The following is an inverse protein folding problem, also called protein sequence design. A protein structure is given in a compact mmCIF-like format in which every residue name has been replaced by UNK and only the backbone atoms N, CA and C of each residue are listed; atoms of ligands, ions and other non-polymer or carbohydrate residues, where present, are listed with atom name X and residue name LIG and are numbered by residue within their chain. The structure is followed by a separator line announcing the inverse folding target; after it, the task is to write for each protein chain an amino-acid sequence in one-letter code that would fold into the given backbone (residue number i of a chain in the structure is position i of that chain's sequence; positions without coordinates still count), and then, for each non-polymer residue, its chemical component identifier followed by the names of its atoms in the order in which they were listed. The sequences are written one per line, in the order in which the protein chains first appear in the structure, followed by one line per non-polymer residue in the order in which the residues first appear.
data_IF_819499584539
#
_entry.id   IF_819499584539
#
_cell.length_a   1.000
_cell.length_b   1.000
_cell.length_c   1.000
_cell.angle_alpha   90.00
_cell.angle_beta   90.00
_cell.angle_gamma   90.00
#
_symmetry.space_group_name_H-M   'P 1'
#
loop_
_entity.id
_entity.type
_entity.pdbx_description
1 polymer ?
#
# COMPACT_ATOMS: atom_id res chain seq x y z
N UNK A 1 -2.21 -7.38 15.36
CA UNK A 1 -2.81 -7.26 13.78
C UNK A 1 -3.47 -5.94 13.37
N UNK A 2 -2.17 -5.53 12.18
CA UNK A 2 -2.06 -4.13 12.17
C UNK A 2 -2.77 -3.92 11.14
N UNK A 3 -3.70 -4.97 10.58
CA UNK A 3 -5.06 -4.36 9.57
C UNK A 3 -6.46 -4.03 10.22
N UNK A 4 -6.78 -3.74 11.52
CA UNK A 4 -7.56 -3.15 12.31
C UNK A 4 -7.00 -1.82 12.88
N UNK A 5 -6.41 -1.40 12.67
CA UNK A 5 -6.09 0.22 13.25
C UNK A 5 -6.96 0.81 13.72
N UNK A 6 -6.57 1.97 14.50
CA UNK A 6 -7.13 2.95 14.21
C UNK A 6 -7.27 3.84 13.04
N UNK A 7 -6.21 4.15 12.46
CA UNK A 7 -5.96 5.13 10.98
C UNK A 7 -6.89 4.76 10.20
N UNK A 8 -7.04 3.19 10.04
CA UNK A 8 -7.91 2.55 9.22
C UNK A 8 -9.51 2.66 9.35
N UNK A 9 -9.83 3.00 10.68
CA UNK A 9 -11.03 2.83 10.96
C UNK A 9 -11.45 5.07 10.63
N UNK A 10 -10.75 5.29 10.69
CA UNK A 10 -10.27 6.62 10.65
C UNK A 10 -10.93 6.87 9.45
N UNK A 11 -9.66 6.88 8.31
CA UNK A 11 -9.86 6.79 6.95
C UNK A 11 -11.55 5.92 6.26
N UNK A 12 -11.65 4.84 6.71
CA UNK A 12 -12.61 4.41 6.45
C UNK A 12 -13.84 4.91 6.52
N UNK A 13 -14.35 5.51 7.70
CA UNK A 13 -15.05 6.99 8.13
C UNK A 13 -15.28 8.02 8.00
N UNK A 14 -14.19 8.77 7.14
CA UNK A 14 -13.90 9.85 6.50
C UNK A 14 -14.57 9.42 5.09
N UNK A 15 -14.16 8.56 4.48
CA UNK A 15 -14.93 8.03 2.99
C UNK A 15 -16.17 7.82 3.25
N UNK A 16 -17.08 7.43 3.83
CA UNK A 16 -18.33 7.11 4.69
C UNK A 16 -19.12 8.33 4.83
N UNK A 17 -18.58 9.50 4.82
CA UNK A 17 -18.91 10.39 5.50
C UNK A 17 -19.38 10.37 7.19
N UNK A 18 -18.75 9.78 7.72
CA UNK A 18 -19.20 9.34 9.06
C UNK A 18 -18.30 10.27 10.61
N UNK A 19 -18.84 10.60 10.96
CA UNK A 19 -17.94 12.28 11.88
C UNK A 19 -17.20 11.53 13.00
N UNK A 20 -15.93 11.92 13.10
CA UNK A 20 -15.09 11.58 14.20
C UNK A 20 -15.88 11.27 15.79
N UNK A 21 -16.92 12.03 15.57
CA UNK A 21 -17.38 11.85 17.44
C UNK A 21 -18.29 10.59 17.79
N UNK A 22 -18.48 9.75 16.66
CA UNK A 22 -19.40 8.68 16.55
C UNK A 22 -18.30 7.45 16.60
N UNK A 23 -16.90 7.43 15.72
CA UNK A 23 -16.43 6.48 16.29
C UNK A 23 -15.96 6.07 17.80
N UNK A 24 -15.88 7.03 18.98
CA UNK A 24 -15.56 6.40 20.26
C UNK A 24 -14.31 6.56 20.80
N UNK A 25 -13.71 6.29 21.78
CA UNK A 25 -12.32 6.82 22.17
C UNK A 25 -11.58 5.47 21.92
N UNK A 26 -10.10 5.05 21.43
CA UNK A 26 -9.54 4.00 21.51
C UNK A 26 -9.37 2.97 22.51
N UNK A 27 -9.80 1.68 22.87
CA UNK A 27 -9.37 1.06 24.18
C UNK A 27 -10.30 1.41 25.09
N UNK A 28 -11.68 2.32 25.07
CA UNK A 28 -12.07 2.60 26.03
C UNK A 28 -13.91 2.32 25.42
N UNK A 29 -14.38 3.36 24.11
CA UNK A 29 -16.00 3.01 23.81
C UNK A 29 -16.10 3.45 22.28
N UNK A 30 -16.91 2.84 21.36
CA UNK A 30 -17.49 2.90 20.31
C UNK A 30 -16.44 2.08 19.64
N UNK A 31 -16.93 1.81 18.17
CA UNK A 31 -16.17 1.25 17.41
C UNK A 31 -14.26 1.20 17.87
N UNK A 32 -14.26 1.96 18.27
CA UNK A 32 -12.83 2.08 18.30
C UNK A 32 -12.21 1.26 19.33
N UNK A 33 -13.00 0.94 20.54
CA UNK A 33 -12.60 0.12 21.49
C UNK A 33 -12.27 -1.22 21.91
N UNK A 34 -12.09 -2.11 20.36
CA UNK A 34 -11.41 -3.52 20.72
C UNK A 34 -11.04 -3.57 19.23
N UNK A 35 -10.26 -4.61 19.11
CA UNK A 35 -10.04 -4.63 17.68
C UNK A 35 -11.25 -5.61 17.04
N UNK A 36 -12.06 -6.25 18.11
CA UNK A 36 -13.21 -7.13 17.21
C UNK A 36 -13.81 -5.20 16.62
N UNK A 37 -14.14 -4.53 17.60
CA UNK A 37 -15.24 -3.65 17.19
C UNK A 37 -14.77 -2.96 15.89
N UNK A 38 -12.76 -2.70 15.74
CA UNK A 38 -12.43 -2.12 14.51
C UNK A 38 -12.66 -3.39 13.53
N UNK A 39 -12.65 -4.49 13.62
CA UNK A 39 -12.39 -5.25 12.91
C UNK A 39 -14.10 -5.48 11.97
N UNK A 40 -15.47 -5.47 12.57
CA UNK A 40 -16.65 -5.52 12.50
C UNK A 40 -17.06 -4.50 11.65
N UNK A 41 -16.15 -3.12 11.61
CA UNK A 41 -17.04 -1.57 11.20
C UNK A 41 -16.02 -2.26 10.09
N UNK A 42 -14.56 -2.11 9.91
CA UNK A 42 -14.04 -2.11 8.59
C UNK A 42 -14.75 -3.30 7.59
N UNK A 43 -15.03 -4.99 7.95
CA UNK A 43 -15.52 -5.41 7.46
C UNK A 43 -17.18 -5.55 6.73
N UNK A 44 -17.79 -4.48 7.23
CA UNK A 44 -19.37 -3.56 6.77
C UNK A 44 -19.60 -3.72 5.37
N UNK A 45 -19.95 -4.49 4.83
CA UNK A 45 -20.44 -4.16 3.24
C UNK A 45 -21.37 -3.33 2.77
N UNK A 46 -22.20 -2.68 3.51
CA UNK A 46 -22.41 -1.46 3.33
C UNK A 46 -21.47 0.05 3.02
N UNK A 47 -20.24 0.09 3.46
CA UNK A 47 -19.28 0.82 2.92
C UNK A 47 -19.06 0.37 1.83
N UNK A 48 -18.29 1.90 1.23
CA UNK A 48 -17.89 1.56 0.08
C UNK A 48 -16.37 1.22 -0.19
N UNK A 49 -16.20 1.24 1.08
CA UNK A 49 -14.80 0.40 0.86
C UNK A 49 -14.93 -0.65 2.47
N UNK A 50 -15.02 -1.55 2.13
CA UNK A 50 -15.26 -3.15 2.61
C UNK A 50 -13.92 -4.11 2.62
N UNK A 51 -13.10 -4.48 4.19
CA UNK A 51 -11.95 -4.98 4.40
C UNK A 51 -12.15 -6.67 4.54
N UNK A 52 -12.13 -7.48 3.52
CA UNK A 52 -11.91 -8.62 3.64
C UNK A 52 -10.69 -9.64 4.29
N UNK A 53 -10.82 -10.08 4.90
CA UNK A 53 -9.75 -10.66 6.10
C UNK A 53 -9.31 -11.94 5.90
N UNK A 54 -8.37 -12.46 5.62
CA UNK A 54 -7.78 -13.80 5.42
C UNK A 54 -8.17 -14.11 7.14
N UNK A 55 -7.92 -15.88 7.05
CA UNK A 55 -8.15 -16.62 7.95
C UNK A 55 -6.64 -16.23 8.99
N UNK A 56 -6.85 -17.04 10.06
CA UNK A 56 -5.82 -16.74 10.68
C UNK A 56 -4.65 -17.48 10.50
N UNK A 57 -3.45 -17.19 10.50
CA UNK A 57 -2.04 -17.95 9.62
C UNK A 57 -2.06 -18.46 8.15
N UNK A 58 -2.84 -17.74 7.34
CA UNK A 58 -3.29 -16.96 6.17
C UNK A 58 -2.34 -15.55 5.53
N UNK A 59 -1.53 -15.51 6.06
CA UNK A 59 -0.64 -13.74 5.69
C UNK A 59 -0.25 -14.26 4.10
N UNK A 60 0.26 -15.52 3.76
CA UNK A 60 0.59 -15.87 2.43
C UNK A 60 -0.40 -15.48 1.52
N UNK A 61 -1.82 -15.53 1.40
CA UNK A 61 -2.81 -15.10 0.37
C UNK A 61 -2.99 -13.52 0.52
N UNK A 62 -2.74 -13.03 1.55
CA UNK A 62 -2.49 -11.56 2.12
C UNK A 62 -1.51 -10.88 0.70
N UNK A 63 -2.14 -10.28 -0.60
CA UNK A 63 -1.63 -10.00 -1.46
C UNK A 63 -0.55 -8.56 -1.35
N UNK A 64 -0.99 -8.18 -0.14
CA UNK A 64 -0.16 -6.84 0.62
C UNK A 64 1.44 -6.85 0.52
N UNK A 65 1.68 -8.69 0.63
CA UNK A 65 2.90 -9.36 1.41
C UNK A 65 4.14 -9.40 -0.17
N UNK A 66 2.96 -9.54 -0.97
CA UNK A 66 3.64 -9.14 -2.56
C UNK A 66 4.22 -7.97 -3.28
N UNK A 67 3.72 -7.24 -2.84
CA UNK A 67 3.87 -5.74 -3.47
C UNK A 67 5.09 -5.54 -2.00
N UNK A 68 5.11 -5.95 -0.32
CA UNK A 68 6.30 -5.74 0.23
C UNK A 68 7.51 -6.12 -0.36
N UNK A 69 7.05 -7.47 -0.89
CA UNK A 69 8.30 -8.69 -1.56
C UNK A 69 8.79 -7.50 -2.91
N UNK A 70 8.04 -6.60 -3.50
CA UNK A 70 8.18 -5.96 -4.91
C UNK A 70 9.07 -4.81 -4.20
N UNK A 71 8.56 -4.21 -3.55
CA UNK A 71 9.49 -2.93 -2.72
C UNK A 71 10.63 -3.07 -2.32
N UNK A 72 10.86 -4.41 -1.70
CA UNK A 72 12.27 -5.01 -1.09
C UNK A 72 12.88 -5.53 -2.15
N UNK A 73 12.45 -5.92 -3.50
CA UNK A 73 13.55 -6.16 -4.59
C UNK A 73 14.08 -5.49 -5.31
N UNK A 74 12.80 -4.52 -5.67
CA UNK A 74 13.13 -3.03 -6.62
C UNK A 74 13.63 -1.63 -6.05
N UNK A 75 12.98 -1.56 -4.53
CA UNK A 75 12.96 -0.13 -3.94
C UNK A 75 14.59 0.05 -3.17
N UNK A 76 14.51 -0.96 -2.29
CA UNK A 76 15.22 -0.67 -1.02
C UNK A 76 16.79 -2.54 -1.51
N UNK A 77 16.49 -3.17 -1.83
CA UNK A 77 17.49 -3.89 -1.94
C UNK A 77 18.54 -3.92 -2.54
N UNK A 78 20.17 -3.59 -1.62
CA UNK A 78 21.11 -3.33 -2.56
C UNK A 78 21.15 -1.49 -2.30
N UNK A 79 20.20 -0.79 -2.00
CA UNK A 79 20.37 0.19 -1.40
C UNK A 79 21.00 0.57 -0.67
N UNK A 80 22.18 2.22 -0.52
CA UNK A 80 22.55 2.92 0.46
C UNK A 80 21.75 3.47 0.64
N UNK A 81 21.74 4.16 2.12
CA UNK A 81 20.83 5.48 2.39
C UNK A 81 21.66 6.44 3.22
N UNK A 82 22.05 7.06 3.23
CA UNK A 82 22.66 8.10 4.26
C UNK A 82 21.94 8.70 5.11
N UNK A 83 20.48 8.50 5.33
CA UNK A 83 19.66 8.71 6.61
C UNK A 83 18.11 8.13 6.38
N UNK A 84 17.27 8.25 7.05
CA UNK A 84 16.00 7.55 7.33
C UNK A 84 15.02 8.38 6.56
N UNK A 85 15.44 9.62 6.30
CA UNK A 85 14.56 10.83 5.60
C UNK A 85 14.86 10.15 3.89
N UNK A 86 16.02 10.38 3.69
CA UNK A 86 16.71 9.63 2.50
C UNK A 86 15.56 8.15 2.09
N UNK A 87 15.66 6.85 2.66
CA UNK A 87 14.72 5.97 2.67
C UNK A 87 13.33 6.31 2.65
N UNK A 88 12.91 7.42 3.15
CA UNK A 88 11.30 7.62 3.15
C UNK A 88 11.26 7.86 2.01
N UNK A 89 11.86 9.15 1.48
CA UNK A 89 11.84 9.87 0.10
C UNK A 89 12.00 8.46 -0.68
N UNK A 90 12.88 7.81 -0.95
CA UNK A 90 13.14 6.45 -1.69
C UNK A 90 11.69 5.49 -2.02
N UNK A 91 11.20 5.35 -0.91
CA UNK A 91 9.97 5.18 -0.62
C UNK A 91 8.72 5.71 -1.24
N UNK A 92 8.35 6.65 -1.15
CA UNK A 92 7.51 7.38 -1.79
C UNK A 92 7.67 7.60 -3.19
N UNK A 93 8.92 7.90 -3.51
CA UNK A 93 8.82 7.78 -4.95
C UNK A 93 8.67 6.76 -5.64
N UNK A 94 8.93 5.05 -5.14
CA UNK A 94 8.87 4.44 -5.79
C UNK A 94 7.66 4.42 -5.47
N UNK A 95 6.81 4.01 -4.81
CA UNK A 95 5.38 4.03 -4.44
C UNK A 95 4.31 4.88 -5.93
N UNK A 96 4.68 6.11 -5.55
CA UNK A 96 4.36 6.88 -6.55
C UNK A 96 4.31 6.59 -8.20
N UNK A 97 5.68 6.07 -8.88
CA UNK A 97 6.36 5.69 -9.82
C UNK A 97 5.36 4.21 -10.15
N UNK A 98 5.44 3.17 -9.05
CA UNK A 98 4.64 2.21 -9.28
C UNK A 98 3.25 1.98 -9.26
N UNK A 99 2.58 3.06 -8.84
CA UNK A 99 1.22 3.52 -8.61
C UNK A 99 1.02 3.82 -10.12
N UNK A 100 1.64 4.54 -10.73
CA UNK A 100 1.72 5.42 -12.20
C UNK A 100 1.70 4.21 -13.65
N UNK A 101 2.73 3.80 -12.95
CA UNK A 101 2.97 2.66 -14.17
C UNK A 101 2.48 1.07 -13.92
N UNK A 102 2.75 0.31 -12.92
CA UNK A 102 1.79 -0.76 -12.48
C UNK A 102 0.69 -0.70 -11.85
N UNK A 103 -0.12 -0.06 -11.49
CA UNK A 103 -0.94 -0.09 -10.49
C UNK A 103 -1.92 -0.27 -11.79
N UNK A 104 -2.50 -1.87 -11.44
CA UNK A 104 -3.55 -2.24 -12.20
C UNK A 104 -4.85 -2.91 -10.88
N UNK A 105 -5.72 -2.93 -11.88
CA UNK A 105 -6.72 -3.95 -10.50
C UNK A 105 -6.06 -5.42 -11.12
N UNK A 106 -6.37 -6.13 -9.72
CA UNK A 106 -5.59 -7.46 -9.59
C UNK A 106 -6.80 -8.60 -9.91
N UNK A 107 -6.41 -8.94 -11.23
CA UNK A 107 -7.65 -10.08 -11.86
C UNK A 107 -7.17 -11.37 -11.32
N UNK A 108 -7.68 -11.43 -9.87
CA UNK A 108 -7.70 -12.39 -9.40
C UNK A 108 -8.30 -13.85 -9.43
N UNK A 109 -7.83 -14.80 -9.87
CA UNK A 109 -8.84 -16.29 -10.02
C UNK A 109 -7.79 -17.18 -9.37
N UNK A 110 -8.96 -18.39 -8.77
CA UNK A 110 -8.58 -19.09 -7.52
C UNK A 110 -7.95 -20.24 -8.36
N UNK A 111 -8.07 -20.44 -9.91
CA UNK A 111 -7.42 -21.83 -10.56
C UNK A 111 -5.95 -21.09 -10.72
N UNK A 112 -5.54 -20.18 -10.40
CA UNK A 112 -3.96 -19.58 -10.87
C UNK A 112 -3.94 -19.45 -12.51
N UNK A 113 -5.17 -19.63 -13.39
CA UNK A 113 -4.85 -19.52 -14.55
C UNK A 113 -4.23 -18.14 -14.97
N UNK A 114 -3.16 -17.81 -15.37
CA UNK A 114 -3.46 -16.18 -16.22
C UNK A 114 -4.64 -15.86 -17.51
N UNK A 115 -5.23 -14.82 -17.07
CA UNK A 115 -6.20 -13.67 -17.59
C UNK A 115 -5.21 -13.67 -18.82
N UNK A 116 -5.89 -14.23 -20.03
CA UNK A 116 -5.61 -13.97 -21.42
C UNK A 116 -5.13 -11.93 -21.46
N UNK A 117 -3.73 -11.97 -21.40
CA UNK A 117 -2.50 -10.54 -21.18
C UNK A 117 -2.50 -9.84 -22.08
N UNK A 118 -3.30 -8.88 -22.88
CA UNK A 118 -2.86 -8.48 -24.19
C UNK A 118 -1.26 -7.53 -24.11
N UNK A 119 -1.01 -7.32 -24.98
CA UNK A 119 0.59 -6.79 -25.84
C UNK A 119 0.17 -5.61 -24.95
N UNK A 120 1.33 -4.90 -23.42
CA UNK A 120 1.36 -4.22 -22.61
C UNK A 120 2.98 -3.45 -22.98
N UNK A 121 3.02 -2.49 -23.73
CA UNK A 121 4.19 -2.05 -23.88
C UNK A 121 4.77 -1.76 -22.54
N UNK A 122 6.29 -1.86 -22.49
CA UNK A 122 6.94 -2.21 -21.31
C UNK A 122 7.37 -0.59 -20.70
N UNK A 123 6.86 -0.27 -19.73
CA UNK A 123 7.36 1.18 -19.30
C UNK A 123 8.75 1.02 -19.09
N UNK A 124 9.44 2.76 -18.36
CA UNK A 124 10.95 2.34 -18.41
C UNK A 124 10.80 2.15 -16.90
N UNK A 125 11.92 1.09 -16.78
CA UNK A 125 12.18 0.83 -15.54
C UNK A 125 12.41 1.80 -14.40
N UNK A 126 12.37 1.91 -12.67
CA UNK A 126 12.38 2.17 -12.15
C UNK A 126 13.80 2.67 -11.77
N UNK A 127 14.98 1.99 -11.95
CA UNK A 127 16.15 1.96 -12.07
C UNK A 127 16.61 3.19 -13.00
N UNK A 128 16.11 3.20 -14.23
CA UNK A 128 16.64 4.09 -15.49
C UNK A 128 15.81 5.53 -15.16
N UNK A 129 14.99 5.39 -14.72
CA UNK A 129 14.41 6.79 -14.00
C UNK A 129 15.36 7.46 -12.81
N UNK A 130 15.62 6.63 -11.92
CA UNK A 130 16.55 7.14 -10.75
C UNK A 130 17.89 7.23 -10.98
N UNK A 131 18.60 6.58 -12.45
CA UNK A 131 19.51 7.02 -13.02
C UNK A 131 19.83 8.00 -13.54
N UNK A 132 18.65 8.50 -14.53
CA UNK A 132 18.63 9.30 -14.70
C UNK A 132 18.84 10.77 -14.31
N UNK A 133 17.65 10.80 -13.03
CA UNK A 133 17.50 12.24 -11.90
C UNK A 133 18.98 12.16 -10.92
N UNK A 134 19.51 10.78 -10.54
CA UNK A 134 20.48 11.36 -9.90
C UNK A 134 21.93 11.99 -11.06
N UNK A 135 21.84 11.95 -12.24
CA UNK A 135 23.04 12.34 -13.37
C UNK A 135 22.18 13.59 -13.40
N UNK A 136 21.04 13.79 -13.75
CA UNK A 136 20.58 15.64 -13.96
C UNK A 136 20.52 16.52 -12.57
N UNK A 137 20.83 15.99 -11.45
CA UNK A 137 21.02 16.85 -10.36
C UNK A 137 22.72 16.43 -10.13
N UNK A 138 23.27 15.73 -10.75
CA UNK A 138 25.03 15.75 -10.53
C UNK A 138 24.95 17.24 -11.66
N UNK A 139 24.67 17.00 -12.84
CA UNK A 139 25.14 17.93 -14.03
C UNK A 139 24.43 19.20 -13.40
N UNK A 140 23.22 19.32 -12.48
CA UNK A 140 22.82 20.62 -12.59
C UNK A 140 24.13 20.92 -10.93
N UNK A 141 24.62 20.54 -9.97
CA UNK A 141 25.55 20.88 -9.19
C UNK A 141 27.23 21.40 -9.58
N UNK A 142 27.67 21.07 -11.50
CA UNK A 142 28.89 21.27 -11.93
C UNK A 142 28.61 22.84 -12.60
N UNK A 143 27.39 22.94 -13.04
CA UNK A 143 26.96 24.00 -13.70
C UNK A 143 26.71 25.75 -12.72
#
# INVERSE_FOLDING_TARGET
NVHCSESLVRLVANLEGIPKSELGKKGRSGILKSVATRRKFLSDASHRVSFVYTPKHSSWLNQIETIFGIINRRAIKRGDFPSVAALQQRLTEFIAYFNETFAKPFNWTYTGRPNQTSAVEKPKTWRQLWQSKKNAQIHALVA
#
